data_IF_886995951917
#
_entry.id   IF_886995951917
#
_cell.length_a   1.000
_cell.length_b   1.000
_cell.length_c   1.000
_cell.angle_alpha   90.00
_cell.angle_beta   90.00
_cell.angle_gamma   90.00
#
_symmetry.space_group_name_H-M   'P 1'
#
loop_
_entity.id
_entity.type
_entity.pdbx_description
1 polymer ?
#
# COMPACT_ATOMS: atom_id res chain seq x y z
N UNK A 1 -12.70 -3.34 -15.27
CA UNK A 1 -12.07 -4.31 -13.82
C UNK A 1 -12.52 -3.50 -12.69
N UNK A 2 -13.00 -4.49 -11.86
CA UNK A 2 -13.05 -3.90 -10.33
C UNK A 2 -11.62 -3.65 -9.50
N UNK A 3 -11.60 -2.39 -8.26
CA UNK A 3 -10.70 -2.74 -7.78
C UNK A 3 -9.83 -3.72 -7.23
N UNK A 4 -10.68 -4.60 -6.69
CA UNK A 4 -10.10 -6.15 -6.07
C UNK A 4 -9.52 -6.75 -6.81
N UNK A 5 -9.38 -6.71 -8.38
CA UNK A 5 -8.21 -7.29 -9.33
C UNK A 5 -6.79 -7.01 -9.37
N UNK A 6 -6.71 -5.48 -9.09
CA UNK A 6 -5.91 -4.84 -9.32
C UNK A 6 -4.38 -5.25 -7.96
N UNK A 7 -4.72 -5.09 -6.93
CA UNK A 7 -3.80 -5.66 -5.59
C UNK A 7 -4.15 -6.99 -5.17
N UNK A 8 -4.39 -7.94 -5.98
CA UNK A 8 -4.90 -9.38 -5.60
C UNK A 8 -4.39 -9.53 -3.96
N UNK A 9 -4.72 -10.18 -2.78
CA UNK A 9 -4.48 -10.19 -1.89
C UNK A 9 -3.68 -8.82 -0.53
N UNK A 10 -4.14 -8.17 -1.46
CA UNK A 10 -4.83 -6.95 -0.32
C UNK A 10 -5.81 -6.86 0.49
N UNK A 11 -5.83 -7.13 1.56
CA UNK A 11 -7.04 -6.99 1.85
C UNK A 11 -7.24 -5.92 3.68
N UNK A 12 -8.32 -5.27 3.46
CA UNK A 12 -8.80 -4.02 3.97
C UNK A 12 -9.91 -4.69 4.90
N UNK A 13 -9.75 -4.51 5.86
CA UNK A 13 -11.36 -4.76 7.02
C UNK A 13 -11.31 -3.45 7.91
N UNK A 14 -12.91 -3.18 8.41
CA UNK A 14 -13.21 -2.22 9.39
C UNK A 14 -12.61 -3.24 10.60
N UNK A 15 -11.72 -2.59 11.61
CA UNK A 15 -11.81 -3.48 13.03
C UNK A 15 -12.65 -2.64 14.04
N UNK A 16 -12.88 -1.30 14.42
CA UNK A 16 -13.60 -0.22 14.83
C UNK A 16 -13.68 0.55 14.29
N UNK A 17 -15.30 1.01 14.43
CA UNK A 17 -16.33 2.09 14.42
C UNK A 17 -16.52 2.93 15.83
N UNK A 18 -16.12 4.55 15.29
CA UNK A 18 -16.25 5.70 16.73
C UNK A 18 -17.35 6.40 15.46
N UNK A 19 -18.71 6.84 16.12
CA UNK A 19 -19.49 7.76 15.37
C UNK A 19 -18.75 9.17 15.99
N UNK A 20 -18.08 8.98 17.29
CA UNK A 20 -17.60 10.50 17.67
C UNK A 20 -16.54 9.80 18.58
N UNK A 21 -15.37 10.34 17.96
CA UNK A 21 -14.22 10.68 18.88
C UNK A 21 -13.43 11.79 18.50
N UNK A 22 -12.48 12.09 19.10
CA UNK A 22 -11.31 12.86 18.97
C UNK A 22 -9.58 12.63 18.08
N UNK A 23 -9.20 14.01 17.59
CA UNK A 23 -7.94 13.47 17.41
C UNK A 23 -7.11 14.48 17.30
N UNK A 24 -5.65 14.91 17.71
CA UNK A 24 -5.10 15.82 17.24
C UNK A 24 -4.67 15.87 15.76
N UNK A 25 -5.17 17.08 15.31
CA UNK A 25 -4.66 17.18 13.97
C UNK A 25 -3.34 18.22 13.77
N UNK A 26 -2.50 17.17 13.66
CA UNK A 26 -0.98 18.10 13.33
C UNK A 26 -1.14 19.37 12.40
N UNK A 27 -2.06 19.20 11.26
CA UNK A 27 -1.51 20.35 10.37
C UNK A 27 -2.47 21.52 10.97
N UNK A 28 -3.36 21.52 11.73
CA UNK A 28 -4.31 22.54 12.43
C UNK A 28 -3.62 23.31 14.02
N UNK A 29 -2.81 21.73 14.68
CA UNK A 29 -2.39 22.00 15.63
C UNK A 29 -3.49 21.80 17.00
N UNK A 30 -4.72 21.38 16.67
CA UNK A 30 -5.53 21.30 17.22
C UNK A 30 -6.33 20.01 17.32
N UNK A 31 -7.13 20.07 18.47
CA UNK A 31 -8.16 19.09 18.92
C UNK A 31 -9.32 18.44 17.88
N UNK A 32 -9.34 18.24 16.79
CA UNK A 32 -10.65 17.84 16.26
C UNK A 32 -11.43 16.46 16.51
N UNK A 33 -12.96 16.60 16.50
CA UNK A 33 -14.03 15.90 17.13
C UNK A 33 -14.77 15.21 15.79
N UNK A 34 -15.25 14.39 15.23
CA UNK A 34 -16.00 13.49 14.60
C UNK A 34 -15.54 11.83 14.26
N UNK A 35 -15.79 11.30 13.11
CA UNK A 35 -16.17 10.13 13.38
C UNK A 35 -14.66 9.41 13.13
N UNK A 36 -14.44 8.64 13.58
CA UNK A 36 -13.06 7.79 13.17
C UNK A 36 -13.27 5.88 13.03
N UNK A 37 -12.27 5.50 12.32
CA UNK A 37 -12.19 4.38 11.90
C UNK A 37 -11.04 3.65 11.90
N UNK A 38 -11.36 2.42 12.56
CA UNK A 38 -9.60 1.72 12.58
C UNK A 38 -9.77 0.42 11.26
N UNK A 39 -8.87 0.50 10.53
CA UNK A 39 -9.12 -0.51 9.80
C UNK A 39 -7.91 -1.34 9.80
N UNK A 40 -7.69 -3.06 9.83
CA UNK A 40 -6.83 -3.80 9.89
C UNK A 40 -6.51 -4.08 8.14
N UNK A 41 -5.44 -4.31 7.70
CA UNK A 41 -4.98 -4.44 6.71
C UNK A 41 -3.89 -5.35 6.76
N UNK A 42 -3.93 -6.34 5.71
CA UNK A 42 -3.44 -7.34 5.28
C UNK A 42 -2.48 -7.20 3.78
N UNK A 43 -1.42 -6.59 3.85
CA UNK A 43 -0.90 -6.45 2.84
C UNK A 43 0.26 -7.04 2.68
N UNK A 44 0.20 -8.18 1.22
CA UNK A 44 1.16 -8.86 0.97
C UNK A 44 2.35 -8.65 0.71
N UNK A 45 2.84 -7.18 0.52
CA UNK A 45 4.24 -6.95 0.24
C UNK A 45 4.88 -6.52 1.69
N UNK A 46 4.17 -6.07 2.46
CA UNK A 46 4.65 -5.29 3.58
C UNK A 46 4.35 -5.68 5.01
N UNK A 47 3.34 -6.50 5.14
CA UNK A 47 2.80 -7.28 6.29
C UNK A 47 1.66 -6.48 6.48
N UNK A 48 1.33 -6.59 7.82
CA UNK A 48 0.15 -6.28 8.37
C UNK A 48 -0.05 -4.84 8.84
N UNK A 49 -0.79 -3.86 8.74
CA UNK A 49 -1.08 -2.86 9.16
C UNK A 49 -2.52 -2.55 10.30
N UNK A 50 -2.10 -1.34 11.01
CA UNK A 50 -3.83 -0.76 11.43
C UNK A 50 -3.78 0.68 11.06
N UNK A 51 -4.52 0.85 9.98
CA UNK A 51 -4.94 2.51 10.09
C UNK A 51 -6.06 2.72 11.16
N UNK A 52 -5.85 4.42 10.94
CA UNK A 52 -6.70 5.10 11.78
C UNK A 52 -7.42 6.41 10.81
N UNK A 53 -8.36 6.53 10.34
CA UNK A 53 -9.41 7.23 9.43
C UNK A 53 -9.82 8.39 10.42
N UNK A 54 -9.87 9.67 10.41
CA UNK A 54 -10.42 10.63 10.82
C UNK A 54 -11.44 11.57 9.54
N UNK A 55 -12.22 11.38 9.95
CA UNK A 55 -13.16 12.03 8.86
C UNK A 55 -13.63 13.04 9.88
N UNK A 56 -13.00 14.38 9.55
CA UNK A 56 -13.42 15.74 9.84
C UNK A 56 -14.89 16.07 8.63
N UNK A 57 -15.76 17.00 10.23
CA UNK A 57 -16.98 17.19 9.77
C UNK A 57 -16.95 18.53 8.30
N UNK A 58 -15.74 19.17 8.77
CA UNK A 58 -15.51 20.00 7.35
C UNK A 58 -15.20 19.41 6.35
N UNK A 59 -14.98 17.73 6.00
CA UNK A 59 -14.60 17.60 5.03
C UNK A 59 -13.20 17.39 4.11
N UNK A 60 -12.39 17.04 5.34
CA UNK A 60 -10.90 16.37 5.38
C UNK A 60 -11.04 15.41 6.32
N UNK A 61 -10.59 14.00 5.45
CA UNK A 61 -10.03 12.97 5.71
C UNK A 61 -8.34 12.92 5.83
N UNK A 62 -8.28 12.07 7.21
CA UNK A 62 -6.84 11.80 7.48
C UNK A 62 -6.40 10.47 7.49
N UNK A 63 -5.67 9.88 6.67
CA UNK A 63 -5.25 8.31 6.87
C UNK A 63 -3.83 8.38 7.63
N UNK A 64 -4.17 7.85 8.35
CA UNK A 64 -3.02 7.57 9.78
C UNK A 64 -2.73 6.61 9.77
N UNK A 65 -1.06 6.17 10.00
CA UNK A 65 -0.92 4.67 9.99
C UNK A 65 -0.18 4.40 11.31
N UNK A 66 -1.54 4.36 12.18
CA UNK A 66 -1.52 3.54 13.70
C UNK A 66 -0.46 2.11 14.18
N UNK A 67 -0.53 1.66 13.49
CA UNK A 67 0.51 0.57 13.67
C UNK A 67 0.87 0.22 12.25
N UNK A 68 2.50 0.26 12.57
CA UNK A 68 3.15 -0.47 11.31
C UNK A 68 4.06 -1.98 11.36
N UNK A 69 4.09 -2.51 10.25
CA UNK A 69 4.46 -3.51 10.09
C UNK A 69 6.06 -3.54 10.56
N UNK A 70 6.66 -4.97 11.17
CA UNK A 70 8.33 -4.98 11.92
C UNK A 70 9.35 -4.30 10.97
N UNK A 71 9.87 -3.53 11.41
CA UNK A 71 11.25 -3.04 10.47
C UNK A 71 11.92 -1.49 10.75
N UNK A 72 13.33 -1.21 10.79
CA UNK A 72 14.03 0.03 10.84
C UNK A 72 13.23 1.03 10.13
N UNK A 73 12.64 0.30 8.70
CA UNK A 73 11.95 1.56 7.42
C UNK A 73 10.96 1.62 7.72
N UNK A 74 9.74 0.90 8.34
CA UNK A 74 8.50 1.03 8.16
C UNK A 74 8.17 1.72 9.86
N UNK A 75 8.94 1.60 10.39
CA UNK A 75 8.56 2.01 11.59
C UNK A 75 8.59 3.30 11.92
N UNK A 76 9.08 4.13 10.68
CA UNK A 76 9.53 5.40 10.52
C UNK A 76 8.14 6.35 9.96
N UNK A 77 6.94 5.01 9.97
CA UNK A 77 5.98 5.36 9.23
C UNK A 77 4.61 5.81 10.20
N UNK A 78 5.28 5.29 10.79
CA UNK A 78 4.27 5.18 12.55
C UNK A 78 3.91 6.29 13.05
N UNK A 79 2.68 6.58 12.88
CA UNK A 79 2.10 7.95 13.09
C UNK A 79 1.94 8.90 12.09
N UNK A 80 2.62 8.61 11.02
CA UNK A 80 2.61 8.97 9.65
C UNK A 80 1.58 9.42 8.86
N UNK A 81 0.58 10.19 7.94
CA UNK A 81 -0.42 10.69 7.14
C UNK A 81 -0.66 10.75 6.29
N UNK A 82 -1.49 10.64 5.17
CA UNK A 82 -1.78 11.07 4.15
C UNK A 82 -3.35 12.54 4.63
N UNK A 83 -3.42 13.00 3.69
CA UNK A 83 -4.48 14.52 4.26
C UNK A 83 -5.46 14.51 2.88
N UNK A 84 -6.32 13.67 2.52
CA UNK A 84 -7.44 14.25 2.17
C UNK A 84 -8.69 15.47 2.21
N UNK A 85 -8.14 16.05 1.08
CA UNK A 85 -9.30 17.19 0.88
C UNK A 85 -10.60 17.15 -0.36
N UNK A 86 -11.31 18.21 -0.05
CA UNK A 86 -12.24 18.71 -1.10
C UNK A 86 -11.62 18.58 -2.06
N UNK A 87 -12.27 18.58 -3.35
CA UNK A 87 -12.03 18.85 -4.72
C UNK A 87 -12.74 19.95 -5.27
N UNK A 88 -12.74 20.56 -6.05
CA UNK A 88 -13.41 20.97 -7.12
C UNK A 88 -14.06 20.36 -7.99
N UNK A 89 -13.83 19.03 -8.54
CA UNK A 89 -14.74 18.12 -8.69
C UNK A 89 -15.71 17.49 -7.50
N UNK A 90 -16.73 17.50 -7.97
CA UNK A 90 -17.90 17.62 -6.79
C UNK A 90 -17.99 15.92 -6.58
N UNK A 91 -18.03 15.70 -4.71
CA UNK A 91 -18.07 14.08 -4.85
C UNK A 91 -16.55 13.57 -4.54
N UNK A 92 -15.53 14.74 -4.87
CA UNK A 92 -14.34 14.01 -4.76
C UNK A 92 -13.08 14.66 -3.82
N UNK A 93 -12.26 13.85 -3.47
CA UNK A 93 -11.20 14.46 -2.63
C UNK A 93 -9.45 14.66 -3.16
N UNK A 94 -9.03 15.40 -3.52
CA UNK A 94 -7.68 15.20 -3.30
C UNK A 94 -6.42 14.92 -2.72
N UNK A 95 -5.46 14.26 -2.79
CA UNK A 95 -4.31 14.21 -1.90
C UNK A 95 -3.11 14.45 -3.31
N UNK A 96 -1.90 15.29 -2.63
CA UNK A 96 -1.03 15.12 -3.54
C UNK A 96 -0.07 14.15 -3.74
N UNK A 97 0.69 13.87 -5.21
CA UNK A 97 1.20 12.73 -5.13
C UNK A 97 2.29 12.71 -4.59
N UNK A 98 2.67 11.99 -4.09
CA UNK A 98 4.45 11.81 -3.35
C UNK A 98 4.75 10.34 -3.16
N UNK A 99 5.85 10.38 -3.36
CA UNK A 99 6.60 8.55 -3.46
C UNK A 99 7.30 8.66 -2.36
N UNK A 100 7.40 7.75 -1.20
CA UNK A 100 8.24 7.56 -0.30
C UNK A 100 9.55 7.04 -0.80
N UNK A 101 10.38 7.08 -0.58
CA UNK A 101 12.27 6.61 -0.88
C UNK A 101 12.78 6.37 0.77
N UNK A 102 13.93 5.76 0.60
CA UNK A 102 15.09 5.62 1.89
C UNK A 102 16.25 6.69 1.06
N UNK A 103 16.48 7.66 2.19
CA UNK A 103 17.82 8.31 1.76
C UNK A 103 19.12 7.23 2.23
N UNK A 104 20.41 7.56 2.04
CA UNK A 104 21.35 7.41 2.25
C UNK A 104 21.82 6.88 3.62
N UNK A 105 21.10 7.49 4.52
CA UNK A 105 21.31 7.61 6.56
C UNK A 105 19.98 6.88 6.46
N UNK A 106 19.28 5.73 5.55
CA UNK A 106 18.65 5.12 6.26
C UNK A 106 17.07 5.75 6.54
N UNK A 107 17.10 7.03 6.25
CA UNK A 107 15.96 7.84 6.41
C UNK A 107 14.80 7.96 5.47
N UNK A 108 13.56 7.43 6.05
CA UNK A 108 12.45 7.91 4.88
C UNK A 108 12.13 9.16 4.52
N UNK A 109 12.02 9.53 3.54
CA UNK A 109 11.97 10.95 2.37
C UNK A 109 10.75 10.12 1.97
N UNK A 110 9.89 11.30 1.45
CA UNK A 110 9.16 11.75 0.31
C UNK A 110 9.31 12.50 -0.80
N UNK A 111 9.23 12.25 -2.22
CA UNK A 111 9.73 13.35 -3.16
C UNK A 111 8.34 13.38 -4.15
N UNK A 112 7.70 14.61 -4.21
CA UNK A 112 6.57 15.08 -5.06
C UNK A 112 6.66 14.88 -6.27
N UNK A 113 5.55 14.31 -6.64
CA UNK A 113 5.93 13.69 -8.36
C UNK A 113 5.17 14.66 -9.40
N UNK A 114 5.98 15.41 -10.16
CA UNK A 114 5.18 16.56 -10.86
C UNK A 114 4.80 16.44 -12.35
N UNK A 115 5.44 14.91 -13.03
CA UNK A 115 5.18 14.39 -13.82
C UNK A 115 4.28 12.87 -13.92
N UNK A 116 3.58 13.39 -15.30
CA UNK A 116 2.70 11.71 -14.84
C UNK A 116 3.60 10.33 -15.36
N UNK A 117 4.42 10.70 -16.05
CA UNK A 117 5.31 9.09 -16.47
C UNK A 117 6.36 8.62 -15.38
N UNK A 118 6.30 9.78 -14.12
CA UNK A 118 7.10 9.07 -12.74
C UNK A 118 5.80 8.72 -11.66
N UNK A 119 4.37 8.58 -12.20
CA UNK A 119 3.41 7.71 -11.48
C UNK A 119 3.31 6.32 -11.85
N UNK A 120 3.32 5.38 -10.55
CA UNK A 120 3.20 4.39 -10.86
C UNK A 120 1.95 4.02 -11.56
N UNK A 121 1.94 2.87 -12.49
CA UNK A 121 0.80 2.48 -13.29
C UNK A 121 -0.48 2.45 -12.26
N UNK A 122 0.11 1.55 -10.52
CA UNK A 122 -0.99 1.41 -9.85
C UNK A 122 -1.98 2.41 -8.97
N UNK A 123 -1.13 3.22 -9.25
CA UNK A 123 -1.80 4.41 -8.92
C UNK A 123 -2.50 5.33 -9.71
N UNK A 124 -1.94 5.09 -10.68
CA UNK A 124 -3.17 5.15 -12.33
C UNK A 124 -4.56 4.81 -12.51
N UNK A 125 -4.36 3.42 -12.11
CA UNK A 125 -5.75 2.49 -12.65
C UNK A 125 -6.51 2.88 -11.09
N UNK A 126 -6.19 3.17 -9.81
CA UNK A 126 -7.06 2.95 -8.78
C UNK A 126 -7.52 4.49 -8.47
N UNK A 127 -7.18 5.15 -8.81
CA UNK A 127 -7.21 6.49 -8.74
C UNK A 127 -7.12 7.67 -10.25
N UNK A 128 -7.82 8.27 -10.04
CA UNK A 128 -8.27 9.75 -11.59
C UNK A 128 -7.15 10.62 -10.92
N UNK A 129 -5.94 11.00 -11.54
CA UNK A 129 -5.00 11.42 -11.79
C UNK A 129 -5.38 13.08 -12.19
N UNK A 130 -5.03 14.06 -11.58
CA UNK A 130 -5.54 15.73 -12.22
C UNK A 130 -4.43 16.71 -12.03
N UNK A 131 -3.96 17.67 -12.04
CA UNK A 131 -3.34 18.97 -11.92
C UNK A 131 -3.77 19.35 -10.67
N UNK A 132 -3.25 19.61 -9.59
CA UNK A 132 -3.42 20.60 -8.43
C UNK A 132 -4.23 21.54 -8.59
N UNK A 133 -4.20 22.46 -10.07
CA UNK A 133 -4.80 23.85 -9.89
C UNK A 133 -6.28 23.11 -10.44
N UNK A 134 -6.33 22.48 -11.62
CA UNK A 134 -7.51 21.57 -11.76
C UNK A 134 -8.36 21.51 -10.52
N UNK A 135 -7.78 20.40 -9.71
CA UNK A 135 -8.48 20.04 -8.14
C UNK A 135 -8.93 21.03 -7.06
N UNK A 136 -8.42 22.30 -7.45
CA UNK A 136 -8.31 22.95 -5.87
C UNK A 136 -8.79 24.58 -6.56
N UNK A 137 -8.40 25.10 -7.74
CA UNK A 137 -8.38 25.93 -8.93
C UNK A 137 -7.26 27.49 -7.80
N UNK A 138 -6.21 26.86 -7.50
CA UNK A 138 -5.38 27.29 -6.96
C UNK A 138 -3.63 27.02 -7.28
N UNK A 139 -2.89 28.30 -7.73
CA UNK A 139 -1.91 27.62 -8.77
C UNK A 139 -0.77 27.02 -7.51
N UNK A 140 -0.17 25.20 -8.66
CA UNK A 140 0.79 24.73 -7.56
C UNK A 140 1.56 25.30 -6.73
N UNK A 141 2.02 24.84 -5.55
CA UNK A 141 2.63 25.54 -4.38
C UNK A 141 3.96 24.28 -4.40
N UNK A 142 5.14 24.81 -3.97
CA UNK A 142 5.74 24.15 -3.54
C UNK A 142 6.32 22.89 -4.69
N UNK A 143 6.08 22.31 -5.50
CA UNK A 143 6.03 21.32 -6.42
C UNK A 143 5.14 20.28 -6.81
N UNK A 144 4.21 20.82 -6.25
CA UNK A 144 2.45 19.98 -5.67
C UNK A 144 2.03 20.14 -7.45
N UNK A 145 2.86 19.65 -8.40
CA UNK A 145 2.26 19.32 -9.91
C UNK A 145 0.58 19.10 -10.08
N UNK A 146 0.57 17.09 -9.20
CA UNK A 146 -0.53 15.69 -9.50
C UNK A 146 -0.61 15.87 -8.50
N UNK A 147 -2.13 15.95 -8.20
CA UNK A 147 -3.03 14.99 -7.14
C UNK A 147 -3.60 13.91 -7.45
N UNK A 148 -3.89 12.73 -6.62
CA UNK A 148 -4.73 11.54 -7.10
C UNK A 148 -6.33 11.56 -6.38
N UNK A 149 -7.04 12.42 -7.15
CA UNK A 149 -8.61 12.10 -6.67
C UNK A 149 -9.59 10.84 -6.72
N UNK A 150 -10.00 11.04 -5.03
CA UNK A 150 -10.83 9.57 -4.59
C UNK A 150 -12.32 10.34 -4.45
N UNK A 151 -13.18 8.92 -4.53
CA UNK A 151 -14.53 9.48 -3.65
C UNK A 151 -14.23 9.83 -2.51
N UNK A 152 -15.27 10.81 -1.96
CA UNK A 152 -15.09 11.17 -0.58
C UNK A 152 -15.41 10.64 0.88
N UNK A 153 -15.80 8.82 0.24
CA UNK A 153 -16.23 8.27 1.37
C UNK A 153 -15.50 6.56 0.76
N UNK A 154 -14.68 6.82 0.16
CA UNK A 154 -13.61 5.28 -0.50
C UNK A 154 -12.72 5.74 0.35
N UNK A 155 -12.41 4.97 1.85
CA UNK A 155 -11.48 4.96 2.69
C UNK A 155 -10.79 3.80 2.47
N UNK A 156 -11.56 2.18 1.88
CA UNK A 156 -10.64 1.68 0.75
C UNK A 156 -9.45 1.96 0.22
N UNK A 157 -9.98 3.03 -0.83
CA UNK A 157 -8.70 3.37 -1.72
C UNK A 157 -7.70 4.80 -1.23
N UNK A 158 -8.43 5.63 -0.16
CA UNK A 158 -7.41 5.96 0.27
C UNK A 158 -6.38 5.80 1.26
N UNK A 159 -6.40 4.70 1.98
CA UNK A 159 -5.69 3.35 2.94
C UNK A 159 -4.80 3.06 1.37
N UNK A 160 -5.26 2.59 0.36
CA UNK A 160 -4.34 1.75 -0.61
C UNK A 160 -3.37 2.68 -1.11
N UNK A 161 -3.46 4.21 -1.31
CA UNK A 161 -3.09 4.95 -1.90
C UNK A 161 -1.88 5.40 -0.82
N UNK A 162 -2.34 5.33 0.58
CA UNK A 162 -0.72 5.37 1.35
C UNK A 162 0.04 4.54 1.47
N UNK A 163 -0.69 2.55 1.08
CA UNK A 163 0.20 1.43 0.98
C UNK A 163 1.49 1.67 -0.51
N UNK A 164 0.51 2.20 -1.50
CA UNK A 164 1.15 2.71 -2.79
C UNK A 164 2.36 3.57 -2.77
N UNK A 165 2.56 4.32 -2.03
CA UNK A 165 3.07 5.90 -2.30
C UNK A 165 3.70 5.99 -1.06
N UNK A 166 3.37 5.14 0.00
CA UNK A 166 4.46 5.50 1.28
C UNK A 166 5.13 4.36 1.34
N UNK A 167 4.55 3.01 1.41
CA UNK A 167 5.13 1.79 2.34
C UNK A 167 5.67 1.16 1.20
N UNK A 168 4.93 0.74 -0.53
CA UNK A 168 5.72 -0.26 -1.45
C UNK A 168 6.85 0.32 -1.81
N UNK A 169 7.14 1.99 -1.65
CA UNK A 169 8.07 2.17 -2.57
C UNK A 169 9.17 1.77 -1.29
N UNK A 170 8.97 1.79 -0.15
CA UNK A 170 10.24 1.43 0.99
C UNK A 170 10.53 -0.45 1.02
N UNK A 171 10.07 -0.66 -0.02
CA UNK A 171 10.24 -2.52 0.44
C UNK A 171 11.36 -2.47 -0.73
N UNK A 172 12.02 -3.83 -0.47
CA UNK A 172 13.56 -3.75 -1.01
C UNK A 172 13.27 -4.54 -2.39
N UNK A 173 11.78 -4.26 -3.33
CA UNK A 173 11.37 -4.37 -3.99
C UNK A 173 11.40 -2.97 -5.36
N UNK A 174 11.89 -2.86 -6.56
CA UNK A 174 11.30 -1.58 -7.23
C UNK A 174 9.36 -2.41 -7.44
N UNK A 175 8.76 -0.56 -7.63
CA UNK A 175 7.68 -0.51 -7.82
C UNK A 175 6.83 -1.64 -8.49
N UNK A 176 7.16 -2.26 -9.30
CA UNK A 176 7.13 -3.37 -10.45
C UNK A 176 7.51 -4.50 -9.86
N UNK A 177 8.48 -4.80 -9.13
CA UNK A 177 8.22 -6.48 -8.57
C UNK A 177 7.78 -6.18 -7.70
N UNK A 178 7.12 -5.45 -6.58
CA UNK A 178 5.91 -5.35 -5.50
C UNK A 178 4.57 -5.40 -6.17
N UNK A 179 4.49 -4.69 -7.46
CA UNK A 179 3.08 -5.31 -7.79
C UNK A 179 3.45 -6.61 -8.76
N UNK A 180 4.19 -7.69 -9.03
CA UNK A 180 4.31 -9.02 -9.92
C UNK A 180 4.32 -9.65 -8.28
N UNK A 181 4.64 -9.26 -7.19
CA UNK A 181 4.53 -10.00 -5.81
C UNK A 181 3.25 -9.88 -5.52
N UNK A 182 2.54 -8.74 -5.66
CA UNK A 182 1.54 -8.47 -4.84
C UNK A 182 0.53 -9.37 -5.58
N UNK A 183 0.45 -9.44 -6.70
CA UNK A 183 -0.37 -10.13 -7.83
C UNK A 183 -0.17 -11.42 -7.79
N UNK A 184 0.85 -12.18 -7.50
CA UNK A 184 1.46 -13.54 -7.62
C UNK A 184 1.88 -14.19 -6.14
N UNK A 185 2.28 -13.85 -5.07
CA UNK A 185 2.52 -14.05 -4.24
C UNK A 185 0.97 -15.05 -3.49
N UNK A 186 0.29 -14.70 -3.59
CA UNK A 186 -0.97 -15.96 -3.17
C UNK A 186 -1.01 -17.02 -3.62
N UNK A 187 -0.80 -16.71 -5.68
CA UNK A 187 -0.96 -17.93 -5.74
C UNK A 187 -0.01 -19.01 -5.94
N UNK A 188 1.54 -18.24 -5.94
CA UNK A 188 2.70 -19.05 -5.22
C UNK A 188 2.34 -19.43 -4.26
N UNK A 189 2.41 -18.97 -2.77
CA UNK A 189 1.64 -19.81 -1.50
C UNK A 189 0.54 -21.13 -1.84
N UNK A 190 -0.09 -20.75 -2.10
CA UNK A 190 -1.36 -21.87 -2.72
C UNK A 190 -0.58 -23.27 -3.19
N UNK A 191 0.40 -22.79 -4.49
CA UNK A 191 0.86 -23.80 -4.79
C UNK A 191 1.91 -24.72 -4.05
N UNK A 192 2.91 -23.87 -3.40
CA UNK A 192 3.91 -24.15 -2.08
C UNK A 192 2.74 -25.26 -0.67
N UNK A 193 1.30 -24.68 -0.76
CA UNK A 193 1.02 -24.80 0.25
C UNK A 193 0.11 -26.91 -0.62
N UNK A 194 -0.46 -26.53 -1.13
CA UNK A 194 -0.26 -27.73 -2.15
C UNK A 194 0.16 -28.85 -2.03
N UNK A 195 1.82 -28.44 -2.41
CA UNK A 195 2.39 -29.50 -2.66
C UNK A 195 2.90 -29.80 -1.44
N UNK A 196 2.63 -29.10 -0.13
CA UNK A 196 3.19 -29.71 1.43
C UNK A 196 4.79 -29.50 1.41
N UNK A 197 5.69 -29.88 0.75
CA UNK A 197 6.96 -29.72 0.49
C UNK A 197 7.72 -30.01 -0.67
N UNK A 198 7.85 -28.92 -1.57
CA UNK A 198 8.45 -29.32 -2.58
C UNK A 198 9.72 -28.51 -2.94
N UNK A 199 10.19 -29.36 -4.02
CA UNK A 199 11.85 -28.40 -4.69
C UNK A 199 11.12 -27.54 -5.38
N UNK A 200 12.68 -26.59 -4.81
CA UNK A 200 11.86 -24.96 -6.07
C UNK A 200 11.74 -24.89 -7.65
N UNK A 201 12.00 -26.69 -8.31
CA UNK A 201 11.92 -26.89 -9.35
C UNK A 201 11.04 -27.27 -9.85
N UNK A 202 10.48 -27.46 -8.88
CA UNK A 202 9.05 -28.15 -9.13
C UNK A 202 7.90 -27.34 -9.09
N UNK A 203 8.39 -26.28 -7.94
CA UNK A 203 7.55 -25.19 -7.46
C UNK A 203 7.76 -24.10 -9.38
N UNK A 204 8.56 -23.85 -9.58
CA UNK A 204 8.72 -23.12 -10.69
C UNK A 204 7.87 -23.98 -12.08
N UNK A 205 8.01 -25.05 -12.43
CA UNK A 205 7.25 -25.43 -13.06
C UNK A 205 5.86 -25.39 -12.99
N UNK A 206 5.41 -25.70 -12.11
CA UNK A 206 4.04 -25.89 -11.33
C UNK A 206 3.03 -23.96 -11.36
N UNK A 207 4.31 -23.04 -11.17
CA UNK A 207 3.77 -21.83 -11.96
C UNK A 207 3.92 -21.24 -12.97
N UNK A 208 4.80 -22.04 -13.70
CA UNK A 208 5.14 -21.58 -15.37
C UNK A 208 3.68 -22.51 -15.97
N UNK A 209 3.41 -23.62 -15.23
CA UNK A 209 2.20 -24.48 -16.31
C UNK A 209 0.63 -23.76 -16.20
N UNK A 210 0.53 -23.37 -14.48
CA UNK A 210 -0.88 -23.01 -13.73
C UNK A 210 -1.03 -21.83 -14.12
N UNK A 211 0.08 -20.73 -14.05
CA UNK A 211 -0.09 -19.51 -13.70
C UNK A 211 0.92 -18.32 -14.91
N UNK A 212 1.55 -19.23 -16.10
CA UNK A 212 2.14 -18.68 -16.71
C UNK A 212 3.21 -17.66 -16.66
N UNK A 213 3.90 -18.04 -15.18
CA UNK A 213 4.51 -17.22 -14.72
C UNK A 213 6.13 -17.69 -15.46
N UNK A 214 6.91 -16.85 -15.47
CA UNK A 214 8.52 -17.06 -15.75
C UNK A 214 9.33 -17.68 -14.60
N UNK A 215 10.22 -18.43 -14.30
CA UNK A 215 10.79 -18.84 -14.12
C UNK A 215 11.66 -17.58 -13.07
N UNK A 216 12.12 -16.48 -13.48
CA UNK A 216 12.91 -15.35 -13.15
C UNK A 216 11.98 -14.62 -12.19
N UNK A 217 10.56 -14.40 -12.34
CA UNK A 217 9.49 -13.84 -11.71
C UNK A 217 9.69 -14.48 -10.35
N UNK A 218 9.27 -16.10 -10.88
CA UNK A 218 9.04 -16.93 -9.43
C UNK A 218 10.18 -17.05 -8.73
N UNK A 219 11.62 -16.83 -9.02
CA UNK A 219 12.97 -16.79 -7.87
C UNK A 219 12.54 -15.25 -7.30
N UNK A 220 12.16 -14.24 -7.84
CA UNK A 220 12.26 -12.98 -7.22
C UNK A 220 11.10 -13.09 -6.12
N UNK A 221 9.85 -14.02 -6.35
CA UNK A 221 8.71 -13.64 -5.57
C UNK A 221 9.10 -14.86 -4.46
N UNK A 222 9.97 -15.32 -4.80
CA UNK A 222 10.35 -17.11 -3.30
C UNK A 222 11.25 -16.65 -2.78
N UNK A 223 12.25 -16.07 -3.25
CA UNK A 223 13.59 -15.08 -2.39
C UNK A 223 12.78 -14.46 -1.87
N UNK A 224 11.81 -13.52 -2.12
CA UNK A 224 11.13 -12.90 -1.25
C UNK A 224 10.04 -13.17 -0.32
N UNK A 225 9.70 -14.22 -0.30
CA UNK A 225 8.84 -15.45 0.69
C UNK A 225 9.76 -15.74 1.79
N UNK A 226 10.45 -15.89 1.12
CA UNK A 226 12.27 -16.41 2.47
C UNK A 226 12.29 -15.89 2.90
N UNK A 227 12.90 -14.06 2.37
CA UNK A 227 13.24 -13.11 3.68
C UNK A 227 11.90 -12.81 4.57
N UNK A 228 10.65 -12.56 4.05
CA UNK A 228 9.47 -12.43 4.75
C UNK A 228 8.79 -13.40 5.97
N UNK A 229 10.00 -14.55 5.89
CA UNK A 229 9.29 -15.70 6.62
C UNK A 229 8.41 -16.65 6.58
N UNK A 230 7.51 -16.03 5.28
CA UNK A 230 6.42 -16.91 4.71
C UNK A 230 6.36 -18.22 4.23
N UNK A 231 7.86 -18.54 4.16
CA UNK A 231 7.93 -19.90 3.37
C UNK A 231 9.46 -20.10 4.39
N UNK A 232 9.92 -21.02 4.55
CA UNK A 232 10.84 -22.04 5.35
C UNK A 232 11.56 -22.95 3.96
N UNK A 233 13.11 -23.22 3.90
CA UNK A 233 13.39 -23.98 3.59
C UNK A 233 14.04 -25.04 4.54
N UNK A 234 13.28 -26.48 4.50
CA UNK A 234 13.42 -27.57 5.52
C UNK A 234 14.69 -27.98 5.65
N UNK A 235 15.36 -28.12 4.28
CA UNK A 235 16.41 -28.61 3.42
C UNK A 235 16.86 -27.88 2.36
N UNK A 236 17.93 -28.33 1.84
CA UNK A 236 19.11 -27.45 0.90
C UNK A 236 17.82 -27.99 -0.61
N UNK A 237 17.47 -27.03 -1.27
CA UNK A 237 16.87 -26.88 -2.49
C UNK A 237 15.24 -27.27 -2.29
N UNK A 238 14.95 -27.20 -0.92
CA UNK A 238 13.18 -27.75 -0.66
C UNK A 238 12.73 -26.29 0.05
N UNK A 239 11.28 -26.06 -0.09
CA UNK A 239 10.46 -25.04 0.89
C UNK A 239 9.36 -25.53 1.11
N UNK A 240 8.63 -24.77 1.72
CA UNK A 240 7.67 -25.18 2.60
C UNK A 240 6.93 -23.88 2.95
N UNK A 241 5.36 -23.55 2.95
CA UNK A 241 4.72 -22.22 3.46
C UNK A 241 4.77 -22.82 5.47
N UNK A 242 5.40 -21.86 5.74
CA UNK A 242 5.48 -21.52 7.48
C UNK A 242 4.46 -21.82 7.92
N UNK A 243 4.08 -22.70 9.07
CA UNK A 243 2.94 -22.69 9.08
C UNK A 243 2.93 -21.55 10.49
N UNK A 244 1.47 -20.85 10.61
CA UNK A 244 0.73 -20.27 11.17
C UNK A 244 0.89 -20.81 12.52
N UNK A 245 1.81 -20.20 13.69
CA UNK A 245 1.56 -20.71 15.22
C UNK A 245 0.37 -19.62 15.69
#
# INVERSE_FOLDING_TARGET
>A
MTNETILKGLKIAVAERREHDAWLDFSLREIREGRVYYYKVQDPVTGEWLFKICVDPDGKVIVKAAKCPPGRVYAQLEGDSMVFQKSLKEGYFYDVISLAYVDEAGRVRRKIISATDNIPQTIREISEIETYEKATGKPPTFGRGLVSLVRRDDYKVMITLFILQKAWPLASFTPETALKYARHAPDVLAVIRRLEKAREEEVYRVLEAEYGMTKDESIVILDTLKESGKIIAPEPGYIKVKPKL
#
